data_IF_398273559368
#
_entry.id   IF_398273559368
#
_cell.length_a   1.000
_cell.length_b   1.000
_cell.length_c   1.000
_cell.angle_alpha   90.00
_cell.angle_beta   90.00
_cell.angle_gamma   90.00
#
_symmetry.space_group_name_H-M   'P 1'
#
loop_
_entity.id
_entity.type
_entity.pdbx_description
1 polymer ?
#
# COMPACT_ATOMS: atom_id res chain seq x y z
N UNK A 1 1.58 -1.83 -6.85
CA UNK A 1 1.74 -0.32 -6.57
C UNK A 1 2.50 0.43 -8.06
N UNK A 2 3.67 1.59 -7.92
CA UNK A 2 3.93 2.15 -8.73
C UNK A 2 3.91 1.18 -10.93
N UNK A 3 4.60 -0.06 -10.83
CA UNK A 3 4.48 -0.95 -11.79
C UNK A 3 3.25 -1.34 -12.24
N UNK A 4 2.02 -1.11 -11.01
CA UNK A 4 1.09 -1.91 -11.83
C UNK A 4 0.38 -3.26 -10.76
N UNK A 5 1.66 -3.75 -10.44
CA UNK A 5 1.45 -5.09 -9.70
C UNK A 5 0.92 -5.17 -8.69
N UNK A 6 -0.42 -6.17 -7.90
CA UNK A 6 -0.62 -6.30 -6.82
C UNK A 6 0.22 -6.37 -5.64
N UNK A 7 -0.19 -5.65 -4.54
CA UNK A 7 0.58 -6.07 -3.15
C UNK A 7 0.27 -7.07 -2.19
N UNK A 8 1.30 -7.58 -2.13
CA UNK A 8 0.76 -9.32 -1.12
C UNK A 8 1.91 -9.00 0.19
N UNK A 9 1.84 -8.29 1.37
CA UNK A 9 2.77 -8.15 2.33
C UNK A 9 2.58 -8.74 3.34
N UNK A 10 2.92 -8.85 4.50
CA UNK A 10 3.20 -9.43 5.99
C UNK A 10 2.12 -8.26 6.51
N UNK A 11 1.35 -8.54 7.45
CA UNK A 11 0.46 -7.39 8.50
C UNK A 11 1.70 -7.09 9.55
N UNK A 12 2.86 -6.23 9.20
CA UNK A 12 3.76 -6.26 10.44
C UNK A 12 4.11 -4.40 9.74
N UNK A 13 5.12 -4.13 11.20
CA UNK A 13 5.38 -3.39 10.65
C UNK A 13 4.71 -1.87 9.73
N UNK A 14 4.98 -1.29 9.26
CA UNK A 14 4.12 -0.23 8.14
C UNK A 14 3.24 -0.33 7.59
N UNK A 15 3.44 -1.94 7.16
CA UNK A 15 2.75 -1.97 5.97
C UNK A 15 0.95 -1.79 5.99
N UNK A 16 0.10 -2.27 7.32
CA UNK A 16 -0.59 -2.05 7.72
C UNK A 16 -1.35 -0.71 7.84
N UNK A 17 -0.27 0.02 7.72
CA UNK A 17 -0.82 1.77 7.47
C UNK A 17 -1.08 2.43 6.17
N UNK A 18 -0.57 1.51 4.98
CA UNK A 18 -0.52 1.38 3.58
C UNK A 18 -2.61 0.99 3.09
N UNK A 19 -3.09 0.33 4.16
CA UNK A 19 -4.20 -0.16 3.54
C UNK A 19 -5.47 0.49 3.43
N UNK A 20 -6.13 0.90 2.29
CA UNK A 20 -7.82 1.24 1.75
C UNK A 20 -8.41 0.02 1.30
N UNK A 21 -9.14 -0.57 2.32
CA UNK A 21 -10.19 -1.25 2.73
C UNK A 21 -9.94 -2.69 1.11
N UNK A 22 -8.95 -3.61 1.68
CA UNK A 22 -8.56 -4.54 0.95
C UNK A 22 -8.69 -4.61 -0.93
N UNK A 23 -8.83 -3.37 -0.99
CA UNK A 23 -8.84 -2.74 -2.53
C UNK A 23 -7.92 -3.03 -3.73
N UNK A 24 -6.16 -2.75 -2.79
CA UNK A 24 -5.11 -3.03 -3.58
C UNK A 24 -4.41 -3.78 -3.29
N UNK A 25 -4.37 -4.60 -1.51
CA UNK A 25 -3.43 -5.60 -1.36
C UNK A 25 -4.04 -6.46 -0.58
N UNK A 26 -2.86 -7.69 -0.40
CA UNK A 26 -3.25 -8.71 0.55
C UNK A 26 -2.20 -8.18 1.57
N UNK A 27 -2.73 -9.11 2.70
CA UNK A 27 -2.06 -9.03 4.01
C UNK A 27 -2.13 -10.59 4.80
N UNK A 28 -1.18 -11.45 5.07
CA UNK A 28 -0.77 -12.47 5.61
C UNK A 28 -0.53 -11.77 6.35
N UNK A 29 -0.70 -13.07 8.24
CA UNK A 29 -0.52 -12.94 9.26
C UNK A 29 0.94 -13.29 9.54
N UNK A 30 1.85 -12.47 10.03
CA UNK A 30 3.33 -12.59 9.93
C UNK A 30 3.59 -14.27 10.24
N UNK A 31 4.81 -15.02 9.86
CA UNK A 31 4.99 -16.29 9.90
C UNK A 31 3.95 -17.13 9.29
N UNK A 32 2.90 -16.84 8.52
CA UNK A 32 1.83 -17.68 7.79
C UNK A 32 2.42 -17.93 6.30
N UNK A 33 3.18 -18.75 5.99
CA UNK A 33 3.40 -19.65 4.60
C UNK A 33 2.06 -19.61 3.95
N UNK A 34 1.30 -20.42 4.49
CA UNK A 34 -0.25 -20.91 3.78
C UNK A 34 -0.83 -20.02 3.95
N UNK A 35 -0.99 -18.92 4.56
CA UNK A 35 -1.70 -17.68 3.76
C UNK A 35 -1.41 -16.69 2.56
N UNK A 36 -0.04 -16.92 2.44
CA UNK A 36 0.57 -16.42 1.70
C UNK A 36 0.38 -17.45 0.39
N UNK A 37 0.58 -18.80 0.66
CA UNK A 37 0.46 -19.33 -0.46
C UNK A 37 -0.97 -19.34 -1.45
N UNK A 38 -1.85 -19.22 -0.37
CA UNK A 38 -3.24 -19.03 -0.76
C UNK A 38 -3.20 -17.66 -1.90
N UNK A 39 -2.88 -16.27 -1.20
CA UNK A 39 -3.16 -15.17 -2.17
C UNK A 39 -2.23 -15.12 -3.09
N UNK A 40 -0.97 -15.93 -3.65
CA UNK A 40 -0.38 -16.39 -4.59
C UNK A 40 -1.26 -16.96 -5.93
N UNK A 41 -2.03 -18.02 -5.03
CA UNK A 41 -2.83 -19.14 -5.49
C UNK A 41 -4.00 -17.71 -6.14
N UNK A 42 -4.89 -17.86 -5.56
CA UNK A 42 -5.48 -16.62 -5.93
C UNK A 42 -5.65 -15.73 -6.92
N UNK A 43 -4.25 -15.33 -6.90
CA UNK A 43 -4.21 -14.31 -7.94
C UNK A 43 -3.38 -15.09 -9.06
N UNK A 44 -2.79 -16.03 -9.24
CA UNK A 44 -2.53 -16.80 -10.13
C UNK A 44 -4.43 -17.15 -11.24
N UNK A 45 -4.78 -17.80 -9.87
CA UNK A 45 -6.36 -17.99 -10.87
C UNK A 45 -7.19 -16.65 -11.70
N UNK A 46 -7.14 -16.16 -11.15
CA UNK A 46 -7.82 -14.82 -11.24
C UNK A 46 -6.92 -13.75 -11.95
N UNK A 47 -6.56 -13.42 -12.79
CA UNK A 47 -5.85 -13.11 -13.66
C UNK A 47 -6.48 -11.65 -13.88
N UNK A 48 -7.91 -11.61 -14.22
CA UNK A 48 -8.79 -10.32 -14.09
C UNK A 48 -8.58 -9.34 -12.83
N UNK A 49 -8.60 -10.65 -11.92
CA UNK A 49 -8.32 -9.29 -10.35
C UNK A 49 -6.89 -9.28 -9.70
N UNK A 50 -5.80 -9.94 -10.37
CA UNK A 50 -4.61 -9.26 -10.21
C UNK A 50 -4.50 -8.30 -10.83
N UNK A 51 -5.20 -7.80 -12.32
CA UNK A 51 -4.66 -6.94 -12.95
C UNK A 51 -5.39 -5.37 -12.40
N UNK A 52 -6.98 -5.66 -11.96
CA UNK A 52 -7.87 -5.18 -10.93
C UNK A 52 -6.94 -4.45 -9.98
N UNK A 53 -6.52 -4.98 -9.06
CA UNK A 53 -5.71 -5.07 -7.83
C UNK A 53 -4.53 -4.14 -7.99
N UNK A 54 -3.52 -4.71 -9.31
CA UNK A 54 -2.39 -4.05 -9.83
C UNK A 54 -2.85 -2.53 -10.12
N UNK A 55 -3.97 -2.33 -10.95
CA UNK A 55 -4.13 -0.68 -11.47
C UNK A 55 -4.91 0.26 -9.68
N UNK A 56 -5.26 0.03 -9.18
CA UNK A 56 -5.66 -0.09 -7.79
C UNK A 56 -4.29 0.74 -7.05
N UNK A 57 -3.98 0.02 -7.22
CA UNK A 57 -2.23 -0.21 -6.17
C UNK A 57 -0.93 0.92 -6.62
N UNK A 58 -1.42 1.11 -8.09
CA UNK A 58 -0.92 2.10 -8.72
C UNK A 58 -1.26 3.55 -8.62
N UNK A 59 -2.53 3.50 -8.57
CA UNK A 59 -3.21 4.77 -8.50
C UNK A 59 -3.62 5.33 -7.10
N UNK A 60 -3.23 4.26 -5.79
CA UNK A 60 -2.83 4.78 -4.53
C UNK A 60 -1.33 5.38 -3.92
N UNK A 61 -0.15 4.60 -4.99
CA UNK A 61 0.99 4.67 -4.71
C UNK A 61 1.21 6.22 -5.71
N UNK A 62 0.38 6.59 -6.84
CA UNK A 62 0.14 8.00 -7.44
C UNK A 62 -0.11 8.93 -5.96
N UNK A 63 -1.06 8.77 -6.21
CA UNK A 63 -1.59 10.18 -5.14
C UNK A 63 -1.29 9.80 -3.72
N UNK A 64 -0.79 8.90 -3.30
CA UNK A 64 -0.54 8.81 -1.84
C UNK A 64 1.07 9.00 -1.54
N UNK A 65 2.03 8.87 -2.44
CA UNK A 65 3.61 8.88 -2.20
C UNK A 65 3.82 10.21 -3.64
N UNK A 66 3.59 11.28 -3.84
CA UNK A 66 4.09 12.28 -4.21
C UNK A 66 5.12 12.79 -3.69
N UNK A 67 6.24 13.46 -4.21
CA UNK A 67 7.43 14.77 -3.86
C UNK A 67 6.66 15.47 -3.06
N UNK A 68 5.49 16.17 -3.77
CA UNK A 68 4.92 17.14 -3.72
C UNK A 68 4.11 17.35 -2.19
N UNK A 69 3.64 15.92 -2.03
CA UNK A 69 2.90 15.51 -0.84
C UNK A 69 3.51 15.54 0.41
N UNK A 70 4.94 14.90 -0.05
CA UNK A 70 5.89 14.62 1.57
C UNK A 70 6.47 16.19 1.85
N UNK A 71 6.98 17.37 0.48
CA UNK A 71 7.33 18.01 1.01
C UNK A 71 6.45 19.08 1.87
N UNK A 72 4.51 19.13 1.38
CA UNK A 72 3.69 19.59 1.68
C UNK A 72 3.28 19.12 3.42
N UNK A 73 3.54 18.15 3.61
CA UNK A 73 3.73 17.53 5.02
C UNK A 73 4.50 17.63 6.07
N UNK A 74 6.01 18.15 4.92
CA UNK A 74 7.25 18.64 5.48
C UNK A 74 7.11 20.15 6.99
N UNK A 75 6.82 20.59 5.34
CA UNK A 75 6.54 22.13 5.98
C UNK A 75 5.16 22.76 7.03
N UNK A 76 3.81 22.03 6.69
CA UNK A 76 2.65 21.74 7.75
C UNK A 76 3.45 21.85 8.74
N UNK A 77 4.42 20.40 9.06
CA UNK A 77 5.17 20.06 10.76
C UNK A 77 6.10 21.51 11.17
N UNK A 78 6.81 22.04 10.18
CA UNK A 78 7.58 22.91 10.28
C UNK A 78 7.40 24.29 10.61
N UNK A 79 6.08 24.67 10.15
CA UNK A 79 5.14 25.68 10.15
C UNK A 79 4.69 25.84 11.72
N UNK A 80 3.61 24.84 12.15
CA UNK A 80 3.43 24.45 13.23
C UNK A 80 4.23 24.32 14.65
N UNK A 81 5.44 23.62 14.49
CA UNK A 81 6.86 24.04 15.39
C UNK A 81 6.75 25.13 15.62
N UNK A 82 7.13 26.32 14.43
CA UNK A 82 7.35 27.95 14.16
C UNK A 82 6.43 28.76 15.12
N UNK A 83 4.98 28.30 15.48
CA UNK A 83 3.90 29.09 16.03
C UNK A 83 4.02 28.84 17.47
N UNK A 84 4.81 27.88 17.98
CA UNK A 84 4.78 27.13 19.27
C UNK A 84 5.73 28.08 19.97
N UNK A 85 7.06 28.44 19.51
CA UNK A 85 8.29 29.23 19.58
C UNK A 85 8.11 30.44 19.63
#
# INVERSE_FOLDING_TARGET
MICGRPLIGAASGGTPKLIENGKNEFLYSPGSSDQLASFIEFLHDNPHKCKEMGLNAREFAVKSFSRDRFISSMREIADDLSLIS
#
